data_IF_248566061011
#
_entry.id   IF_248566061011
#
_cell.length_a   1.000
_cell.length_b   1.000
_cell.length_c   1.000
_cell.angle_alpha   90.00
_cell.angle_beta   90.00
_cell.angle_gamma   90.00
#
_symmetry.space_group_name_H-M   'P 1'
#
loop_
_entity.id
_entity.type
_entity.pdbx_description
1 polymer ?
#
# COMPACT_ATOMS: atom_id res chain seq x y z
N UNK A 1 -28.89 -15.43 -18.54
CA UNK A 1 -27.79 -16.03 -19.92
C UNK A 1 -27.74 -17.24 -18.60
N UNK A 2 -27.66 -18.89 -18.92
CA UNK A 2 -26.93 -19.53 -18.63
C UNK A 2 -25.56 -19.44 -18.72
N UNK A 3 -24.58 -20.56 -17.98
CA UNK A 3 -23.14 -19.81 -18.05
C UNK A 3 -23.34 -20.91 -19.48
N UNK A 4 -22.29 -20.73 -20.47
CA UNK A 4 -22.24 -21.39 -21.48
C UNK A 4 -20.61 -21.65 -21.57
N UNK A 5 -20.04 -22.72 -21.98
CA UNK A 5 -18.38 -22.79 -22.93
C UNK A 5 -18.28 -22.10 -23.83
N UNK A 6 -17.67 -21.01 -24.33
CA UNK A 6 -16.99 -20.69 -25.74
C UNK A 6 -16.38 -21.50 -26.63
N UNK A 7 -16.59 -21.82 -27.89
CA UNK A 7 -15.30 -22.57 -28.63
C UNK A 7 -14.30 -21.76 -28.32
N UNK A 8 -13.06 -22.48 -28.83
CA UNK A 8 -11.68 -21.58 -28.53
C UNK A 8 -11.66 -20.42 -29.78
N UNK A 9 -12.16 -20.83 -30.56
CA UNK A 9 -11.42 -19.94 -31.89
C UNK A 9 -12.34 -18.21 -31.65
N UNK A 10 -13.37 -18.75 -31.08
CA UNK A 10 -13.99 -17.17 -30.21
C UNK A 10 -13.31 -16.80 -29.30
N UNK A 11 -12.51 -17.22 -28.47
CA UNK A 11 -11.74 -17.04 -27.16
C UNK A 11 -10.18 -16.84 -27.35
N UNK A 12 -9.72 -17.31 -28.71
CA UNK A 12 -8.10 -17.46 -28.78
C UNK A 12 -7.73 -15.91 -28.53
N UNK A 13 -7.72 -15.19 -28.89
CA UNK A 13 -7.24 -13.77 -29.19
C UNK A 13 -7.07 -12.96 -27.29
N UNK A 14 -8.36 -13.22 -26.83
CA UNK A 14 -8.38 -13.10 -25.80
C UNK A 14 -7.61 -13.88 -24.67
N UNK A 15 -7.58 -15.54 -24.69
CA UNK A 15 -6.56 -16.01 -23.94
C UNK A 15 -4.81 -15.89 -24.19
N UNK A 16 -4.75 -15.22 -25.60
CA UNK A 16 -3.00 -15.26 -26.04
C UNK A 16 -3.16 -13.58 -25.12
N UNK A 17 -3.79 -12.86 -25.33
CA UNK A 17 -3.80 -11.88 -24.39
C UNK A 17 -3.49 -11.59 -23.11
N UNK A 18 -4.33 -12.73 -22.31
CA UNK A 18 -4.13 -13.25 -20.81
C UNK A 18 -2.99 -14.33 -20.86
N UNK A 19 -2.62 -14.99 -21.41
CA UNK A 19 -1.63 -15.87 -21.43
C UNK A 19 0.12 -14.52 -21.37
N UNK A 20 0.10 -13.90 -22.82
CA UNK A 20 1.26 -13.09 -22.92
C UNK A 20 1.45 -11.82 -21.75
N UNK A 21 0.15 -11.60 -20.71
CA UNK A 21 0.43 -10.24 -19.80
C UNK A 21 0.68 -11.41 -18.60
N UNK A 22 0.45 -12.73 -18.55
CA UNK A 22 1.08 -12.88 -17.03
C UNK A 22 2.08 -13.64 -17.37
N UNK A 23 2.71 -13.98 -18.46
CA UNK A 23 4.06 -14.46 -18.53
C UNK A 23 5.20 -13.27 -18.73
N UNK A 24 4.55 -12.23 -19.12
CA UNK A 24 5.55 -10.82 -19.49
C UNK A 24 5.74 -10.99 -17.69
N UNK A 25 4.60 -10.81 -16.82
CA UNK A 25 4.72 -10.49 -15.26
C UNK A 25 5.40 -11.09 -14.93
N UNK A 26 5.23 -12.43 -14.54
CA UNK A 26 6.08 -13.52 -14.61
C UNK A 26 7.84 -13.06 -15.19
N UNK A 27 7.92 -13.14 -15.99
CA UNK A 27 9.76 -12.67 -16.47
C UNK A 27 9.65 -11.55 -16.05
N UNK A 28 8.80 -10.26 -15.63
CA UNK A 28 9.28 -9.58 -15.21
C UNK A 28 9.59 -9.52 -13.57
N UNK A 29 8.96 -9.73 -12.83
CA UNK A 29 9.47 -10.37 -11.55
C UNK A 29 10.58 -11.52 -11.78
N UNK A 30 10.92 -12.14 -12.11
CA UNK A 30 11.87 -12.84 -12.19
C UNK A 30 13.40 -12.05 -12.49
N UNK A 31 13.21 -11.17 -13.95
CA UNK A 31 14.32 -10.25 -13.95
C UNK A 31 14.40 -9.22 -12.51
N UNK A 32 13.60 -8.80 -12.50
CA UNK A 32 13.34 -7.59 -10.92
C UNK A 32 14.27 -7.97 -9.83
N UNK A 33 13.75 -9.14 -9.57
CA UNK A 33 14.42 -9.97 -8.30
C UNK A 33 15.98 -9.77 -8.41
N UNK A 34 16.07 -10.40 -9.82
CA UNK A 34 17.68 -10.86 -10.12
C UNK A 34 18.46 -9.52 -10.31
N UNK A 35 17.90 -8.55 -10.55
CA UNK A 35 18.33 -7.28 -10.25
C UNK A 35 18.47 -6.85 -9.17
N UNK A 36 17.59 -6.61 -8.58
CA UNK A 36 17.37 -6.37 -6.82
C UNK A 36 18.42 -6.88 -6.03
N UNK A 37 18.76 -8.29 -6.24
CA UNK A 37 19.99 -9.15 -5.34
C UNK A 37 20.80 -8.76 -6.15
N UNK A 38 21.65 -8.60 -7.66
CA UNK A 38 22.74 -8.19 -7.76
C UNK A 38 23.00 -6.73 -7.16
N UNK A 39 22.01 -5.41 -7.13
CA UNK A 39 22.25 -4.42 -7.00
C UNK A 39 22.37 -4.53 -5.16
N UNK A 40 22.13 -5.02 -4.81
CA UNK A 40 22.18 -4.83 -3.11
C UNK A 40 23.83 -5.74 -3.06
N UNK A 41 24.79 -6.67 -4.28
CA UNK A 41 25.98 -6.94 -3.32
C UNK A 41 26.83 -5.82 -4.39
N UNK A 42 26.35 -5.04 -5.75
CA UNK A 42 26.78 -4.30 -6.34
C UNK A 42 26.07 -3.31 -6.70
N UNK A 43 25.96 -2.09 -6.20
CA UNK A 43 25.26 -1.15 -6.00
C UNK A 43 25.78 -0.20 -7.23
N UNK A 44 27.09 -0.53 -8.56
CA UNK A 44 27.67 0.37 -9.20
C UNK A 44 26.90 -0.22 -10.31
N UNK A 45 26.55 -1.32 -10.35
CA UNK A 45 25.72 -2.10 -11.95
C UNK A 45 23.81 -1.86 -11.80
N UNK A 46 23.60 -0.94 -11.11
CA UNK A 46 22.87 -0.07 -11.26
C UNK A 46 22.51 0.81 -12.03
N UNK A 47 21.99 0.76 -13.48
CA UNK A 47 21.64 1.49 -14.62
C UNK A 47 20.06 1.45 -14.67
N UNK A 48 19.67 2.52 -15.23
CA UNK A 48 18.37 2.79 -15.68
C UNK A 48 17.53 3.21 -14.71
N UNK A 49 17.83 3.78 -13.56
CA UNK A 49 17.39 4.40 -12.42
C UNK A 49 16.66 5.56 -12.82
N UNK A 50 15.03 6.11 -12.19
CA UNK A 50 14.71 7.43 -12.72
C UNK A 50 15.53 8.05 -11.68
N UNK A 51 15.57 9.55 -11.79
CA UNK A 51 15.87 10.85 -10.79
C UNK A 51 15.36 10.34 -9.34
N UNK A 52 16.00 10.85 -8.72
CA UNK A 52 15.82 10.92 -7.02
C UNK A 52 14.08 11.36 -6.66
N UNK A 53 13.20 11.26 -6.20
CA UNK A 53 11.78 11.50 -5.92
C UNK A 53 11.92 11.41 -4.50
N UNK A 54 11.19 12.77 -3.65
CA UNK A 54 10.92 12.89 -2.31
C UNK A 54 9.73 11.78 -2.15
N UNK A 55 9.75 11.25 -1.51
CA UNK A 55 8.04 10.50 -1.43
C UNK A 55 7.72 10.56 0.20
N UNK A 56 6.49 10.49 0.46
CA UNK A 56 5.84 10.34 1.96
C UNK A 56 4.61 9.78 1.48
N UNK A 57 3.70 10.07 2.68
CA UNK A 57 2.55 8.98 2.96
C UNK A 57 1.48 10.11 2.22
N UNK A 58 1.86 11.14 1.93
CA UNK A 58 0.52 12.25 1.44
C UNK A 58 1.39 12.53 0.75
N UNK A 59 2.40 12.35 -0.05
CA UNK A 59 2.94 12.44 -1.83
C UNK A 59 3.32 11.24 -2.19
N UNK A 60 2.77 10.77 -3.24
CA UNK A 60 3.11 9.57 -3.30
C UNK A 60 4.04 9.89 -4.78
N UNK A 61 3.67 11.21 -5.68
CA UNK A 61 4.61 11.20 -7.31
C UNK A 61 4.21 10.84 -7.97
N UNK A 62 3.03 9.69 -7.97
CA UNK A 62 2.51 9.42 -8.89
C UNK A 62 2.54 8.17 -9.17
N UNK A 63 3.45 7.65 -7.69
CA UNK A 63 3.89 6.51 -7.51
C UNK A 63 3.11 5.09 -7.23
N UNK A 64 3.13 4.27 -7.45
CA UNK A 64 1.84 2.93 -6.33
C UNK A 64 2.16 3.34 -5.43
N UNK A 65 0.80 3.11 -4.24
CA UNK A 65 0.99 3.09 -3.37
C UNK A 65 1.69 1.97 -2.36
N UNK A 66 1.76 0.97 -3.21
CA UNK A 66 2.61 -0.23 -2.72
C UNK A 66 4.09 -0.08 -2.69
N UNK A 67 4.65 0.78 -3.30
CA UNK A 67 6.09 1.19 -3.69
C UNK A 67 6.05 2.15 -2.81
N UNK A 68 5.76 2.97 -2.74
CA UNK A 68 6.11 4.31 -1.55
C UNK A 68 6.02 3.72 -0.61
N UNK A 69 5.02 3.17 0.56
CA UNK A 69 5.11 2.21 1.23
C UNK A 69 6.17 1.06 1.53
N UNK A 70 6.43 0.73 0.69
CA UNK A 70 7.52 -0.23 1.05
C UNK A 70 9.11 0.54 1.38
N UNK A 71 9.05 1.64 0.67
CA UNK A 71 10.23 2.69 0.63
C UNK A 71 10.09 3.18 2.12
N UNK A 72 8.90 3.21 2.22
CA UNK A 72 8.53 3.96 3.83
C UNK A 72 9.24 2.88 5.13
N UNK A 73 8.67 1.56 4.65
CA UNK A 73 9.16 0.57 5.44
C UNK A 73 10.75 -0.19 5.26
N UNK A 74 11.20 0.79 4.61
CA UNK A 74 12.69 -0.11 4.09
C UNK A 74 13.61 0.72 5.62
N UNK A 75 14.21 -0.21 6.10
CA UNK A 75 15.35 -0.19 7.25
C UNK A 75 15.85 1.21 6.81
N UNK A 76 16.38 1.72 8.03
CA UNK A 76 17.21 2.90 7.88
C UNK A 76 18.67 2.60 8.46
N UNK A 77 19.23 2.05 9.54
CA UNK A 77 19.96 1.43 9.22
C UNK A 77 21.35 0.85 8.47
N UNK A 78 20.85 0.72 7.10
CA UNK A 78 21.80 0.50 5.99
C UNK A 78 21.31 1.06 4.77
N UNK A 79 21.58 2.56 4.87
CA UNK A 79 21.51 3.47 4.19
C UNK A 79 22.37 3.51 2.88
N UNK A 80 22.59 3.74 1.56
CA UNK A 80 21.17 3.49 0.66
C UNK A 80 20.41 2.05 0.66
N UNK A 81 19.63 1.14 0.73
CA UNK A 81 18.77 0.29 0.90
C UNK A 81 18.18 -0.01 -0.21
N UNK A 82 17.68 -1.19 -0.54
CA UNK A 82 17.35 -1.30 -1.73
C UNK A 82 16.13 -2.28 -1.52
N UNK A 83 15.12 -2.05 -2.20
CA UNK A 83 13.48 -2.28 -1.81
C UNK A 83 13.16 -3.50 -3.26
N UNK A 84 12.47 -4.14 -3.42
CA UNK A 84 11.50 -5.11 -4.55
C UNK A 84 10.17 -5.04 -4.38
N UNK A 85 9.44 -4.68 -4.92
CA UNK A 85 8.23 -4.69 -5.04
C UNK A 85 7.50 -4.98 -6.03
N UNK A 86 6.64 -6.35 -5.85
CA UNK A 86 6.16 -7.08 -6.81
C UNK A 86 4.79 -6.43 -7.19
N UNK A 87 4.60 -5.92 -8.18
CA UNK A 87 3.22 -5.12 -8.50
C UNK A 87 2.17 -6.00 -9.70
N UNK A 88 2.37 -7.16 -9.45
CA UNK A 88 1.23 -8.40 -9.94
C UNK A 88 1.20 -8.11 -11.89
N UNK A 89 0.36 -7.87 -12.03
CA UNK A 89 0.32 -7.65 -13.81
C UNK A 89 0.72 -6.79 -14.43
N UNK A 90 1.76 -5.68 -13.46
CA UNK A 90 2.45 -4.73 -14.04
C UNK A 90 3.58 -4.77 -13.66
N UNK A 91 3.79 -5.73 -13.16
CA UNK A 91 5.43 -6.18 -13.32
C UNK A 91 6.23 -6.17 -11.84
N UNK A 92 7.56 -5.59 -11.54
CA UNK A 92 8.31 -5.69 -10.61
C UNK A 92 8.78 -4.29 -10.42
N UNK A 93 8.66 -3.46 -9.38
CA UNK A 93 9.82 -2.23 -8.95
C UNK A 93 10.70 -2.26 -7.87
N UNK A 94 11.97 -2.09 -8.41
CA UNK A 94 13.29 -1.81 -7.41
C UNK A 94 13.04 -0.59 -7.23
N UNK A 95 13.01 -0.44 -5.67
CA UNK A 95 13.40 1.17 -5.06
C UNK A 95 15.00 1.00 -4.19
N UNK A 96 15.72 1.90 -4.36
CA UNK A 96 16.46 2.46 -3.74
C UNK A 96 16.38 3.78 -3.28
N UNK A 97 16.10 3.12 -1.85
CA UNK A 97 16.31 4.35 -0.74
C UNK A 97 17.67 5.17 -0.43
N UNK A 98 17.78 6.18 -0.77
CA UNK A 98 19.21 7.18 -0.31
C UNK A 98 19.44 7.45 1.02
N UNK A 99 18.31 8.16 1.09
CA UNK A 99 18.22 9.04 2.41
C UNK A 99 16.40 9.06 3.29
N UNK A 100 16.83 8.97 4.30
CA UNK A 100 15.50 9.81 5.14
C UNK A 100 15.65 10.70 5.24
N UNK A 101 14.56 12.07 5.78
CA UNK A 101 14.37 13.28 5.92
C UNK A 101 13.18 13.33 7.02
N UNK A 102 13.99 13.97 7.79
CA UNK A 102 12.71 14.50 8.84
C UNK A 102 11.82 15.21 8.21
N UNK A 103 10.41 14.91 8.63
CA UNK A 103 9.21 15.80 8.21
C UNK A 103 9.39 16.98 8.16
N UNK A 104 9.16 18.31 7.67
CA UNK A 104 9.47 19.66 8.02
C UNK A 104 8.39 20.32 8.71
N UNK A 105 8.69 20.28 10.12
CA UNK A 105 7.74 20.60 11.00
C UNK A 105 7.40 22.15 11.03
N UNK A 106 6.73 22.52 9.69
CA UNK A 106 6.16 24.19 9.71
C UNK A 106 5.28 24.70 9.19
N UNK A 107 4.98 23.46 7.75
CA UNK A 107 3.42 23.87 7.06
C UNK A 107 2.46 23.07 7.34
N UNK A 108 2.76 22.26 8.22
CA UNK A 108 1.12 21.37 8.56
C UNK A 108 1.01 21.61 10.28
N UNK A 109 1.21 22.79 11.30
CA UNK A 109 1.05 22.63 12.07
C UNK A 109 -0.40 22.77 12.72
N UNK A 110 -1.08 23.33 11.89
CA UNK A 110 -2.87 23.58 11.50
C UNK A 110 -3.37 22.16 11.09
N UNK A 111 -2.93 21.30 10.66
CA UNK A 111 -3.40 20.30 9.82
C UNK A 111 -2.86 19.05 11.18
N UNK A 112 -2.08 19.09 11.70
CA UNK A 112 -1.58 18.46 13.06
C UNK A 112 -2.43 18.42 14.12
N UNK A 113 -2.65 19.73 14.40
CA UNK A 113 -4.03 20.49 15.67
C UNK A 113 -5.14 19.61 15.02
N UNK A 114 -5.71 19.96 14.16
CA UNK A 114 -7.26 19.76 13.39
C UNK A 114 -7.09 18.00 13.72
N UNK A 115 -5.93 17.27 12.83
CA UNK A 115 -6.00 15.87 13.28
C UNK A 115 -6.05 14.99 14.54
N UNK A 116 -5.13 15.98 15.32
CA UNK A 116 -5.26 15.76 16.98
C UNK A 116 -6.80 15.86 17.57
N UNK A 117 -7.21 16.91 17.14
CA UNK A 117 -8.47 17.13 17.96
C UNK A 117 -9.55 16.26 17.16
N UNK A 118 -9.67 15.85 16.01
CA UNK A 118 -10.72 14.86 15.34
C UNK A 118 -10.23 13.62 15.97
N UNK A 119 -9.12 12.89 16.43
CA UNK A 119 -8.62 11.79 16.76
C UNK A 119 -8.59 11.66 18.07
N UNK A 120 -8.81 12.93 19.16
CA UNK A 120 -9.60 12.83 20.52
C UNK A 120 -11.13 12.80 20.35
N UNK A 121 -11.53 13.36 19.68
CA UNK A 121 -13.10 13.25 19.42
C UNK A 121 -13.79 11.59 19.11
N UNK A 122 -12.57 11.33 18.14
CA UNK A 122 -13.04 9.95 17.70
C UNK A 122 -13.17 8.97 19.18
N UNK A 123 -11.61 8.92 19.73
CA UNK A 123 -11.29 8.08 20.85
C UNK A 123 -12.59 8.37 21.96
N UNK A 124 -12.68 9.73 22.62
CA UNK A 124 -14.04 10.22 23.06
C UNK A 124 -15.27 9.29 22.98
N UNK A 125 -15.66 9.23 21.62
CA UNK A 125 -16.55 8.41 21.56
C UNK A 125 -16.43 6.83 21.22
N UNK A 126 -15.73 6.21 21.00
CA UNK A 126 -15.28 4.95 21.28
C UNK A 126 -15.59 4.33 22.44
N UNK A 127 -14.54 5.38 23.54
CA UNK A 127 -14.66 5.00 25.02
C UNK A 127 -16.31 5.31 25.08
N UNK A 128 -16.82 6.02 24.88
CA UNK A 128 -18.19 6.27 25.62
C UNK A 128 -18.65 4.97 25.12
N UNK A 129 -18.66 4.31 23.61
CA UNK A 129 -19.76 3.50 22.93
C UNK A 129 -19.39 2.25 24.06
N UNK A 130 -17.86 1.81 24.15
CA UNK A 130 -17.37 0.83 25.32
C UNK A 130 -17.65 0.78 26.60
N UNK A 131 -18.21 1.61 26.80
CA UNK A 131 -18.51 2.23 28.38
C UNK A 131 -19.99 1.88 28.34
N UNK A 132 -20.71 2.11 27.53
CA UNK A 132 -22.06 1.92 27.56
C UNK A 132 -22.56 0.76 26.92
N UNK A 133 -21.40 -0.14 26.39
CA UNK A 133 -21.54 -1.43 25.95
C UNK A 133 -21.04 -2.47 27.57
N UNK A 134 -20.02 -1.71 28.16
CA UNK A 134 -19.84 -2.51 29.14
C UNK A 134 -20.47 -2.48 30.13
N UNK A 135 -21.65 -1.40 30.08
CA UNK A 135 -23.01 -1.04 31.29
C UNK A 135 -23.95 -2.09 31.05
N UNK A 136 -24.17 -2.09 29.91
CA UNK A 136 -25.43 -3.36 29.11
C UNK A 136 -25.07 -4.21 29.46
N UNK A 137 -23.62 -5.07 29.61
CA UNK A 137 -23.27 -6.24 30.11
C UNK A 137 -23.51 -6.72 31.46
N UNK A 138 -23.07 -5.87 32.33
CA UNK A 138 -22.94 -5.80 33.49
C UNK A 138 -24.50 -5.56 33.96
N UNK A 139 -25.27 -5.09 33.93
CA UNK A 139 -26.72 -4.79 34.22
C UNK A 139 -27.92 -5.52 33.30
N UNK A 140 -26.91 -6.54 32.72
CA UNK A 140 -28.06 -7.85 31.49
C UNK A 140 -29.08 -6.65 31.40
N UNK A 141 -28.98 -5.64 30.39
CA UNK A 141 -30.02 -5.05 29.97
C UNK A 141 -30.41 -5.59 28.73
N UNK A 142 -31.26 -5.51 28.44
CA UNK A 142 -32.72 -5.88 27.06
C UNK A 142 -32.95 -4.44 26.42
N UNK A 143 -32.62 -4.54 25.34
CA UNK A 143 -33.40 -3.10 24.99
C UNK A 143 -34.56 -4.18 23.57
N UNK A 144 -35.78 -3.57 24.12
CA UNK A 144 -37.22 -4.41 23.39
C UNK A 144 -37.45 -3.92 21.97
N UNK A 145 -36.94 -2.65 21.76
CA UNK A 145 -37.13 -1.61 20.89
C UNK A 145 -35.52 -1.31 19.84
N UNK A 146 -36.07 -1.74 18.43
CA UNK A 146 -34.77 -1.58 17.69
C UNK A 146 -34.68 -0.02 17.81
N UNK A 147 -32.92 0.71 17.51
CA UNK A 147 -32.93 1.97 17.39
C UNK A 147 -33.34 2.75 15.69
N UNK A 148 -34.48 3.76 15.89
CA UNK A 148 -34.37 4.29 15.05
C UNK A 148 -33.10 4.21 13.85
N UNK A 149 -33.05 3.96 12.88
CA UNK A 149 -31.26 4.30 12.00
C UNK A 149 -31.69 5.61 11.71
N UNK A 150 -30.93 6.53 11.69
CA UNK A 150 -30.57 7.75 11.63
C UNK A 150 -29.86 7.94 10.53
#
# INVERSE_FOLDING_TARGET
>A
TPARTLPFDEVRDRVRAMFVAEKSAELARAEGQAKLASWKNDASGAVGLSAALTVGRDQLQNLPRSVVDAALHAGVDNLPGWVGVDLGGQGYAVVKVNRVQPREAGKQAGEEAAQRQQFQQWLGTAEGIAYYEMLKERFKVQIKVPRPQS
#
